data_IF_355333887849
#
_entry.id   IF_355333887849
#
_cell.length_a   1.000
_cell.length_b   1.000
_cell.length_c   1.000
_cell.angle_alpha   90.00
_cell.angle_beta   90.00
_cell.angle_gamma   90.00
#
_symmetry.space_group_name_H-M   'P 1'
#
loop_
_entity.id
_entity.type
_entity.pdbx_description
1 polymer ?
#
# COMPACT_ATOMS: atom_id res chain seq x y z
N UNK A 1 -8.69 -34.91 11.85
CA UNK A 1 -8.95 -34.87 10.67
C UNK A 1 -10.02 -33.58 9.70
N UNK A 2 -11.46 -33.81 11.23
CA UNK A 2 -11.98 -32.86 10.97
C UNK A 2 -11.78 -31.61 11.35
N UNK A 3 -11.21 -31.81 12.50
CA UNK A 3 -10.86 -30.63 13.29
C UNK A 3 -9.83 -29.74 12.80
N UNK A 4 -9.01 -30.45 11.71
CA UNK A 4 -8.36 -29.39 10.98
C UNK A 4 -8.74 -28.87 10.16
N UNK A 5 -9.64 -29.61 9.45
CA UNK A 5 -10.31 -28.91 8.25
C UNK A 5 -11.52 -27.55 8.75
N UNK A 6 -12.21 -28.13 10.16
CA UNK A 6 -12.65 -27.08 10.37
C UNK A 6 -11.88 -25.77 11.23
N UNK A 7 -10.73 -25.62 11.82
CA UNK A 7 -9.74 -25.02 11.95
C UNK A 7 -9.45 -24.29 10.72
N UNK A 8 -9.19 -24.92 9.41
CA UNK A 8 -9.03 -24.08 8.27
C UNK A 8 -10.00 -23.49 7.99
N UNK A 9 -11.17 -24.19 7.88
CA UNK A 9 -12.06 -23.18 7.17
C UNK A 9 -12.29 -21.49 8.33
N UNK A 10 -12.20 -22.15 10.03
CA UNK A 10 -12.81 -20.77 11.01
C UNK A 10 -11.42 -20.03 10.58
N UNK A 11 -10.37 -20.80 10.05
CA UNK A 11 -9.11 -19.43 9.46
C UNK A 11 -9.38 -18.68 8.52
N UNK A 12 -10.08 -19.24 7.31
CA UNK A 12 -10.87 -19.07 6.49
C UNK A 12 -11.70 -17.73 6.78
N UNK A 13 -12.41 -18.05 7.00
CA UNK A 13 -13.41 -17.10 7.70
C UNK A 13 -12.68 -15.94 8.70
N UNK A 14 -11.66 -16.27 9.48
CA UNK A 14 -11.05 -14.53 9.77
C UNK A 14 -10.53 -14.29 8.73
N UNK A 15 -9.72 -14.51 7.90
CA UNK A 15 -9.16 -14.11 6.90
C UNK A 15 -10.02 -13.08 5.76
N UNK A 16 -11.18 -13.79 5.34
CA UNK A 16 -12.21 -12.99 5.15
C UNK A 16 -12.21 -11.88 5.82
N UNK A 17 -12.88 -11.84 6.86
CA UNK A 17 -12.47 -10.45 7.83
C UNK A 17 -11.73 -9.46 7.81
N UNK A 18 -10.66 -10.29 7.87
CA UNK A 18 -9.27 -9.20 7.75
C UNK A 18 -9.74 -8.42 6.31
N UNK A 19 -9.69 -9.12 5.33
CA UNK A 19 -9.21 -8.47 3.95
C UNK A 19 -10.40 -7.25 3.59
N UNK A 20 -11.36 -7.93 4.34
CA UNK A 20 -12.56 -6.91 4.05
C UNK A 20 -12.48 -5.70 4.77
N UNK A 21 -12.07 -6.10 6.03
CA UNK A 21 -11.60 -4.77 6.71
C UNK A 21 -10.60 -3.84 6.28
N UNK A 22 -9.50 -4.89 5.71
CA UNK A 22 -8.71 -4.28 5.14
C UNK A 22 -9.00 -3.17 4.02
N UNK A 23 -9.81 -3.75 2.85
CA UNK A 23 -10.49 -3.01 1.80
C UNK A 23 -10.95 -1.83 1.85
N UNK A 24 -12.48 -2.05 3.17
CA UNK A 24 -13.05 -0.94 3.40
C UNK A 24 -12.50 0.05 4.74
N UNK A 25 -11.26 -0.01 5.12
CA UNK A 25 -10.65 1.08 5.46
C UNK A 25 -9.91 1.82 4.70
N UNK A 26 -9.49 2.74 4.90
CA UNK A 26 -9.07 4.19 4.83
C UNK A 26 -7.40 4.37 4.98
N UNK A 27 -6.65 2.98 5.48
CA UNK A 27 -5.38 3.25 6.27
C UNK A 27 -4.39 2.11 6.08
N UNK A 28 -3.99 2.57 4.75
CA UNK A 28 -2.98 1.56 4.10
C UNK A 28 -1.97 2.52 4.34
N UNK A 29 -1.50 3.23 3.79
CA UNK A 29 -1.08 4.60 4.02
C UNK A 29 -0.99 5.89 4.63
N UNK A 30 -0.05 6.47 5.32
CA UNK A 30 -0.43 7.57 6.17
C UNK A 30 0.82 8.37 6.12
N UNK A 31 0.30 9.35 5.88
CA UNK A 31 1.22 10.54 5.93
C UNK A 31 1.07 11.56 7.05
N UNK A 32 1.97 12.30 7.80
CA UNK A 32 1.72 13.11 8.81
C UNK A 32 2.75 14.25 8.38
N UNK A 33 2.17 15.75 8.12
CA UNK A 33 3.23 16.94 7.34
C UNK A 33 3.20 17.59 8.98
N UNK A 34 2.71 17.76 10.27
CA UNK A 34 2.75 18.18 11.52
C UNK A 34 4.16 19.42 11.44
N UNK A 35 5.12 18.13 11.74
CA UNK A 35 6.51 18.73 11.81
C UNK A 35 6.81 19.45 10.79
N UNK A 36 6.49 18.91 9.52
CA UNK A 36 6.99 20.14 8.23
C UNK A 36 6.26 21.82 8.18
N UNK A 37 5.23 21.26 8.60
CA UNK A 37 4.02 22.21 8.69
C UNK A 37 4.76 23.41 9.63
N UNK A 38 5.09 23.13 11.23
CA UNK A 38 5.73 23.45 12.10
C UNK A 38 6.69 24.54 12.42
N UNK A 39 7.81 23.51 11.33
CA UNK A 39 9.13 24.31 10.35
C UNK A 39 8.79 25.70 9.44
N UNK A 40 7.81 25.42 8.58
CA UNK A 40 7.51 26.58 7.87
C UNK A 40 6.99 27.48 8.43
N UNK A 41 6.42 27.44 9.72
CA UNK A 41 5.59 28.23 10.15
C UNK A 41 5.96 29.27 11.46
N UNK A 42 7.41 28.48 11.35
CA UNK A 42 8.07 29.23 12.26
C UNK A 42 8.87 30.11 11.18
N UNK A 43 9.29 29.84 10.45
CA UNK A 43 9.95 30.71 9.23
C UNK A 43 8.98 32.00 8.80
N UNK A 44 7.99 31.43 8.46
CA UNK A 44 7.42 32.57 8.42
C UNK A 44 6.52 33.40 8.74
N UNK A 45 6.80 33.67 10.35
CA UNK A 45 6.75 34.33 11.49
C UNK A 45 7.73 35.33 11.46
N UNK A 46 7.08 36.51 11.59
CA UNK A 46 7.81 38.33 11.15
C UNK A 46 9.47 38.06 12.10
N UNK A 47 9.43 37.52 13.62
CA UNK A 47 10.93 37.23 14.13
C UNK A 47 12.03 36.81 12.95
N UNK A 48 11.76 36.19 11.92
CA UNK A 48 12.80 36.45 11.38
C UNK A 48 12.54 36.55 9.52
N UNK A 49 12.13 37.51 9.71
CA UNK A 49 11.91 38.11 8.23
C UNK A 49 13.32 37.13 7.49
N UNK A 50 12.84 36.02 6.59
CA UNK A 50 13.84 35.24 5.99
C UNK A 50 14.42 36.66 4.55
N UNK A 51 15.23 36.47 5.02
CA UNK A 51 15.65 37.83 3.81
C UNK A 51 15.52 36.97 2.44
N UNK A 52 14.69 37.67 1.17
CA UNK A 52 14.80 37.52 -0.05
C UNK A 52 15.83 38.05 -0.85
N UNK A 53 17.22 37.31 -0.77
CA UNK A 53 18.05 37.76 -1.63
C UNK A 53 17.70 37.17 -2.87
N UNK A 54 17.09 37.55 -3.67
CA UNK A 54 16.85 37.41 -5.19
C UNK A 54 18.22 37.22 -6.15
N UNK A 55 19.44 35.99 -5.83
CA UNK A 55 20.54 35.94 -6.32
C UNK A 55 20.02 36.00 -8.16
N UNK A 56 19.60 37.13 -8.54
CA UNK A 56 20.42 37.39 -9.52
C UNK A 56 20.61 39.01 -10.21
N UNK A 57 21.74 39.37 -10.22
CA UNK A 57 22.18 40.88 -10.84
C UNK A 57 23.49 41.28 -9.69
N UNK A 58 24.56 41.63 -9.79
CA UNK A 58 25.62 42.01 -9.51
C UNK A 58 25.54 43.59 -9.07
N UNK A 59 26.23 43.63 -7.82
CA UNK A 59 26.46 45.12 -7.11
C UNK A 59 27.66 44.27 -5.98
N UNK A 60 28.54 44.70 -6.35
CA UNK A 60 29.87 44.81 -5.12
C UNK A 60 29.92 45.27 -4.01
N UNK A 61 29.73 45.13 -2.79
CA UNK A 61 30.23 45.63 -1.51
C UNK A 61 31.05 45.02 -0.67
N UNK A 62 31.73 45.87 0.20
CA UNK A 62 33.26 45.52 0.68
C UNK A 62 32.51 44.68 1.85
N UNK A 63 33.44 43.69 2.20
CA UNK A 63 33.36 43.03 3.41
C UNK A 63 34.41 43.84 4.42
N UNK A 64 33.52 43.32 6.38
CA UNK A 64 34.58 43.54 7.18
C UNK A 64 33.82 42.24 7.63
N UNK A 65 34.91 41.94 8.88
CA UNK A 65 35.32 40.43 8.99
C UNK A 65 34.75 39.74 10.55
N UNK A 66 34.20 38.92 10.44
CA UNK A 66 34.19 38.26 12.35
C UNK A 66 33.18 37.66 11.85
N UNK A 67 31.65 38.03 11.52
CA UNK A 67 30.73 37.27 11.50
C UNK A 67 30.84 35.82 10.54
N UNK A 68 31.41 35.53 9.98
CA UNK A 68 32.17 34.34 9.10
C UNK A 68 31.67 32.75 9.29
N UNK A 69 31.77 32.40 10.68
CA UNK A 69 31.20 31.04 11.34
C UNK A 69 29.81 31.03 11.45
N UNK A 70 29.00 32.23 11.95
CA UNK A 70 27.62 32.15 12.24
C UNK A 70 26.93 32.48 10.82
N UNK A 71 27.44 32.94 10.00
CA UNK A 71 26.61 33.10 8.55
C UNK A 71 27.13 31.93 7.56
N UNK A 72 27.84 31.24 7.80
CA UNK A 72 28.20 30.21 7.08
C UNK A 72 27.15 28.95 7.57
N UNK A 73 26.74 28.88 8.55
CA UNK A 73 25.66 28.04 9.36
C UNK A 73 24.53 28.43 8.83
N UNK A 74 24.17 29.69 9.01
CA UNK A 74 22.78 30.72 8.43
C UNK A 74 22.82 30.50 6.68
N UNK A 75 23.80 30.32 6.11
CA UNK A 75 24.14 30.80 4.63
C UNK A 75 23.33 29.23 3.40
N UNK A 76 24.36 28.29 4.32
CA UNK A 76 23.64 27.05 3.84
C UNK A 76 22.61 26.39 4.02
N UNK A 77 21.58 26.72 5.01
CA UNK A 77 20.25 26.56 5.09
C UNK A 77 19.18 27.22 4.99
N UNK A 78 19.60 28.66 4.60
CA UNK A 78 19.13 29.59 4.30
C UNK A 78 17.87 29.04 3.06
N UNK A 79 18.61 29.49 1.34
CA UNK A 79 18.23 29.07 0.58
C UNK A 79 17.51 27.65 0.41
N UNK A 80 18.07 26.69 0.85
CA UNK A 80 17.49 25.62 0.71
C UNK A 80 15.95 25.51 1.23
N UNK A 81 15.62 25.64 2.16
CA UNK A 81 14.97 25.95 3.36
C UNK A 81 13.85 26.16 3.04
N UNK A 82 13.98 27.80 2.32
CA UNK A 82 13.02 28.35 1.31
C UNK A 82 11.79 27.47 0.46
N UNK A 83 12.86 26.81 -0.37
CA UNK A 83 12.56 25.71 -1.40
C UNK A 83 11.38 24.84 -0.54
N UNK A 84 12.17 24.25 0.10
CA UNK A 84 11.38 23.15 0.53
C UNK A 84 10.08 23.45 1.42
N UNK A 85 10.05 25.04 1.98
CA UNK A 85 8.56 25.50 2.38
C UNK A 85 7.59 25.83 1.38
N UNK A 86 8.20 26.32 0.30
CA UNK A 86 7.37 26.66 -1.00
C UNK A 86 5.86 25.78 -1.40
N UNK A 87 5.79 24.59 -0.88
CA UNK A 87 4.64 23.46 -1.34
C UNK A 87 4.13 23.35 -0.08
N UNK A 88 2.52 23.52 0.21
CA UNK A 88 1.85 22.67 1.17
C UNK A 88 1.48 21.82 1.04
N UNK A 89 2.25 20.86 2.31
CA UNK A 89 1.60 19.59 2.31
C UNK A 89 0.24 19.10 3.45
N UNK A 90 -0.35 18.66 3.26
CA UNK A 90 -1.44 18.01 4.18
C UNK A 90 -1.05 16.30 5.02
N UNK A 91 -1.61 16.33 6.03
CA UNK A 91 -1.22 15.00 6.60
C UNK A 91 -2.35 14.16 6.02
N UNK A 92 -2.23 13.08 5.56
CA UNK A 92 -3.62 12.19 4.69
C UNK A 92 -3.35 11.11 5.03
N UNK A 93 -4.41 10.50 5.08
CA UNK A 93 -4.45 8.84 4.96
C UNK A 93 -5.16 8.14 3.38
N UNK A 94 -4.63 7.23 3.19
CA UNK A 94 -5.20 6.70 2.00
C UNK A 94 -5.35 5.21 1.92
N UNK A 95 -6.53 5.13 1.77
CA UNK A 95 -7.03 3.48 1.55
C UNK A 95 -6.80 3.70 0.15
N UNK A 96 -7.50 2.23 -0.09
CA UNK A 96 -7.38 1.47 -1.70
C UNK A 96 -8.75 2.40 -2.31
N UNK A 97 -10.02 2.72 -1.80
CA UNK A 97 -10.67 3.56 -3.12
C UNK A 97 -10.13 5.07 -2.34
N UNK A 98 -10.26 5.57 -1.22
CA UNK A 98 -10.47 6.97 -0.83
C UNK A 98 -9.01 7.19 -0.50
N UNK A 99 -9.32 9.10 -0.42
CA UNK A 99 -7.95 9.45 0.15
C UNK A 99 -8.50 10.68 1.46
N UNK A 100 -8.28 10.50 2.55
CA UNK A 100 -9.26 11.32 3.16
C UNK A 100 -7.79 12.15 4.28
N UNK A 101 -8.45 13.13 4.44
CA UNK A 101 -8.00 14.10 5.53
C UNK A 101 -7.57 13.55 7.07
N UNK A 102 -7.01 13.92 7.53
CA UNK A 102 -6.65 13.39 8.89
C UNK A 102 -7.62 14.38 10.07
N UNK A 103 -7.85 13.78 10.94
CA UNK A 103 -8.98 14.44 12.10
C UNK A 103 -7.89 15.32 13.33
N UNK A 104 -7.98 16.78 13.50
CA UNK A 104 -7.39 17.32 14.74
C UNK A 104 -6.08 17.66 14.16
N UNK A 105 -5.26 17.49 13.03
CA UNK A 105 -4.23 17.87 12.52
C UNK A 105 -4.29 19.16 12.11
N UNK A 106 -4.78 19.34 11.16
CA UNK A 106 -5.11 20.61 10.09
C UNK A 106 -6.39 21.68 10.44
N UNK A 107 -6.36 22.42 11.77
CA UNK A 107 -7.06 23.61 11.83
C UNK A 107 -7.96 23.84 10.79
N UNK A 108 -7.23 24.64 9.79
CA UNK A 108 -7.50 25.17 8.47
C UNK A 108 -8.32 24.40 7.51
N UNK A 109 -7.70 23.13 7.50
CA UNK A 109 -8.59 22.22 6.39
C UNK A 109 -9.74 21.69 6.96
N UNK A 110 -9.80 21.48 8.59
CA UNK A 110 -10.44 21.43 9.69
C UNK A 110 -11.88 22.45 8.57
N UNK A 111 -11.71 23.60 9.07
CA UNK A 111 -12.68 24.89 8.49
C UNK A 111 -13.32 24.73 7.67
N UNK A 112 -12.21 24.68 6.37
CA UNK A 112 -12.18 24.18 5.01
C UNK A 112 -13.57 23.22 4.92
N UNK A 113 -13.19 22.27 5.43
CA UNK A 113 -14.30 21.25 5.60
C UNK A 113 -15.66 21.22 6.26
N UNK A 114 -15.62 21.78 7.14
CA UNK A 114 -16.80 22.65 8.11
C UNK A 114 -17.87 23.58 7.16
N UNK A 115 -16.83 24.36 6.58
CA UNK A 115 -17.75 25.44 5.20
C UNK A 115 -18.59 24.80 4.48
N UNK A 116 -18.01 23.66 4.12
CA UNK A 116 -18.43 22.57 3.01
C UNK A 116 -17.34 23.22 1.54
N UNK A 117 -16.54 23.59 1.57
CA UNK A 117 -15.77 23.98 0.89
C UNK A 117 -14.79 23.31 0.00
N UNK A 118 -14.54 21.94 1.13
CA UNK A 118 -13.57 21.19 0.85
C UNK A 118 -14.15 20.03 1.34
N UNK A 119 -14.51 18.81 0.59
CA UNK A 119 -14.61 17.23 0.87
C UNK A 119 -13.47 16.70 1.57
N UNK A 120 -13.83 16.29 3.10
CA UNK A 120 -12.80 15.11 3.40
C UNK A 120 -12.16 14.52 2.89
N UNK A 121 -12.75 13.66 2.06
CA UNK A 121 -12.61 12.14 1.45
C UNK A 121 -12.58 12.51 0.06
N UNK A 122 -11.69 12.33 -0.78
CA UNK A 122 -11.48 11.95 -1.91
C UNK A 122 -11.39 10.76 -2.56
N UNK A 123 -12.04 10.39 -3.95
CA UNK A 123 -12.41 9.42 -4.35
C UNK A 123 -10.68 9.40 -5.04
N UNK A 124 -9.62 7.68 -5.10
CA UNK A 124 -8.70 7.59 -5.71
C UNK A 124 -9.19 7.48 -7.81
N UNK A 125 -8.42 8.32 -8.39
CA UNK A 125 -8.71 8.16 -9.41
C UNK A 125 -7.70 7.00 -10.16
N UNK A 126 -8.81 6.11 -10.37
CA UNK A 126 -8.23 4.93 -11.31
C UNK A 126 -8.68 5.42 -12.94
N UNK A 127 -8.91 6.33 -13.07
CA UNK A 127 -8.49 6.84 -14.72
C UNK A 127 -7.75 7.77 -15.23
N UNK A 128 -6.82 7.65 -15.66
CA UNK A 128 -5.58 8.66 -15.98
C UNK A 128 -6.44 10.78 -16.69
N UNK A 129 -6.07 11.52 -15.08
CA UNK A 129 -6.81 13.16 -15.40
C UNK A 129 -5.38 13.43 -16.07
N UNK A 130 -5.58 14.55 -16.94
CA UNK A 130 -4.60 15.37 -17.21
C UNK A 130 -3.94 15.83 -16.15
N UNK A 131 -2.87 16.07 -15.89
CA UNK A 131 -2.19 16.72 -15.05
C UNK A 131 -1.39 18.26 -15.32
N UNK A 132 -1.57 18.85 -13.76
CA UNK A 132 -1.82 20.26 -13.74
C UNK A 132 -0.27 20.42 -13.79
N UNK A 133 -0.08 20.50 -14.87
CA UNK A 133 2.07 20.16 -14.72
C UNK A 133 2.21 21.88 -14.82
N UNK A 134 3.17 22.40 -14.34
CA UNK A 134 3.81 23.88 -14.19
C UNK A 134 3.76 23.63 -16.53
N UNK A 135 2.99 24.62 -16.85
CA UNK A 135 3.54 24.86 -18.25
C UNK A 135 5.32 25.70 -18.96
N UNK A 136 5.96 25.73 -17.78
CA UNK A 136 7.28 25.52 -17.91
C UNK A 136 8.48 24.19 -17.97
N UNK A 137 7.87 23.12 -17.92
CA UNK A 137 8.42 21.83 -17.84
C UNK A 137 8.92 21.52 -19.12
N UNK A 138 10.34 21.11 -19.23
CA UNK A 138 10.94 20.70 -20.96
C UNK A 138 9.66 19.55 -21.12
N UNK A 139 9.99 19.41 -22.54
CA UNK A 139 9.14 18.54 -23.29
C UNK A 139 9.19 16.92 -22.52
N UNK A 140 10.95 17.04 -22.89
CA UNK A 140 11.42 15.49 -21.85
C UNK A 140 10.91 15.21 -20.61
N UNK A 141 11.14 15.88 -19.98
CA UNK A 141 10.40 15.89 -18.57
C UNK A 141 8.94 15.26 -18.61
N UNK A 142 8.66 16.38 -19.13
CA UNK A 142 6.87 15.95 -19.47
C UNK A 142 5.85 14.34 -19.94
N UNK A 143 7.26 14.23 -20.80
CA UNK A 143 6.99 12.70 -21.31
C UNK A 143 7.31 11.83 -20.38
N UNK A 144 8.47 12.24 -19.69
CA UNK A 144 8.63 11.05 -18.40
C UNK A 144 7.48 10.98 -17.05
N UNK A 145 7.31 12.10 -16.41
CA UNK A 145 6.18 12.38 -15.91
C UNK A 145 4.92 11.50 -16.69
N UNK A 146 4.64 11.70 -17.48
CA UNK A 146 3.09 11.27 -18.51
C UNK A 146 3.51 9.43 -18.16
N UNK A 147 4.76 9.16 -18.56
CA UNK A 147 5.03 7.56 -18.60
C UNK A 147 4.69 6.79 -17.46
N UNK A 148 5.52 7.48 -16.01
CA UNK A 148 5.54 7.15 -15.08
C UNK A 148 3.52 7.32 -14.21
N UNK A 149 3.43 8.21 -14.40
CA UNK A 149 1.70 8.56 -14.37
C UNK A 149 1.06 7.46 -14.93
N UNK A 150 1.32 6.74 -16.00
CA UNK A 150 0.71 5.35 -17.05
C UNK A 150 1.05 4.49 -16.10
N UNK A 151 2.57 3.96 -15.61
CA UNK A 151 3.11 3.40 -15.23
C UNK A 151 2.69 2.50 -13.81
N UNK A 152 2.45 4.21 -12.93
CA UNK A 152 1.60 3.82 -11.64
C UNK A 152 -0.52 3.37 -11.54
N UNK A 153 -1.06 4.14 -12.65
CA UNK A 153 -2.27 3.67 -12.48
C UNK A 153 -2.61 2.56 -13.13
N UNK A 154 -1.73 1.75 -14.23
CA UNK A 154 -1.43 0.23 -13.78
C UNK A 154 -1.24 -0.26 -12.96
N UNK A 155 -0.35 -0.19 -12.43
CA UNK A 155 -0.11 -1.00 -10.81
C UNK A 155 -1.13 -1.12 -10.52
N UNK A 156 -2.23 0.90 -9.98
CA UNK A 156 -2.99 0.25 -8.68
C UNK A 156 -4.65 -0.14 -9.76
N UNK A 157 -4.76 -0.40 -10.83
CA UNK A 157 -5.63 -0.94 -11.40
C UNK A 157 -5.56 -2.70 -11.17
N UNK A 158 -4.09 -2.97 -11.39
CA UNK A 158 -3.92 -4.93 -11.02
C UNK A 158 -4.33 -4.61 -9.84
N UNK A 159 -3.91 -3.89 -8.70
CA UNK A 159 -3.90 -4.20 -6.99
C UNK A 159 -5.40 -4.31 -6.98
N UNK A 160 -5.87 -3.79 -6.98
CA UNK A 160 -7.88 -3.22 -7.18
C UNK A 160 -8.37 -4.62 -7.88
N UNK A 161 -8.05 -4.98 -9.16
CA UNK A 161 -8.27 -6.08 -9.74
C UNK A 161 -7.97 -7.60 -9.25
N UNK A 162 -6.50 -7.50 -8.40
CA UNK A 162 -5.98 -8.83 -7.86
C UNK A 162 -6.72 -8.96 -6.66
N UNK A 163 -6.97 -7.53 -5.40
CA UNK A 163 -7.60 -7.86 -4.21
C UNK A 163 -9.05 -8.46 -4.44
N UNK A 164 -9.82 -7.84 -5.74
CA UNK A 164 -11.02 -8.02 -5.59
C UNK A 164 -11.26 -9.65 -6.34
N UNK A 165 -10.42 -10.21 -6.77
CA UNK A 165 -10.30 -11.35 -7.65
C UNK A 165 -9.75 -12.86 -6.36
N UNK A 166 -8.91 -11.58 -5.05
CA UNK A 166 -8.23 -12.81 -4.44
C UNK A 166 -9.44 -12.96 -3.12
N UNK A 167 -10.63 -11.98 -2.80
CA UNK A 167 -11.43 -12.35 -2.24
C UNK A 167 -12.64 -13.11 -2.99
N UNK A 168 -12.92 -13.15 -4.27
CA UNK A 168 -14.14 -13.63 -4.55
C UNK A 168 -13.72 -15.22 -4.67
N UNK A 169 -11.92 -15.39 -4.88
CA UNK A 169 -11.79 -17.06 -5.13
C UNK A 169 -11.69 -17.73 -3.19
N UNK A 170 -11.46 -16.77 -2.09
CA UNK A 170 -11.62 -17.20 -1.16
C UNK A 170 -12.85 -17.15 -0.16
N UNK A 171 -13.69 -16.49 -0.94
CA UNK A 171 -15.09 -16.97 -0.51
C UNK A 171 -15.57 -17.88 -1.35
N UNK A 172 -15.83 -18.39 -2.47
CA UNK A 172 -15.98 -19.63 -3.05
C UNK A 172 -15.26 -20.45 -2.54
N UNK A 173 -14.27 -20.46 -2.29
CA UNK A 173 -13.50 -21.60 -1.04
C UNK A 173 -13.80 -21.98 0.23
N UNK A 174 -13.96 -21.05 0.68
CA UNK A 174 -14.94 -21.14 1.97
C UNK A 174 -16.20 -21.69 1.47
N UNK A 175 -17.33 -21.46 0.76
CA UNK A 175 -18.25 -22.18 0.61
C UNK A 175 -18.02 -23.40 0.03
N UNK A 176 -17.01 -23.66 -0.73
CA UNK A 176 -16.73 -25.15 -1.29
C UNK A 176 -16.65 -26.18 -0.14
N UNK A 177 -15.64 -25.40 0.84
CA UNK A 177 -15.05 -25.70 2.13
C UNK A 177 -16.08 -26.64 2.95
N UNK A 178 -17.25 -25.51 3.02
CA UNK A 178 -18.31 -26.07 4.41
C UNK A 178 -18.71 -27.14 3.28
N UNK A 179 -19.41 -26.81 2.00
CA UNK A 179 -20.27 -27.87 1.38
C UNK A 179 -19.46 -29.53 1.70
N UNK A 180 -17.88 -29.37 1.72
CA UNK A 180 -17.32 -30.77 1.66
C UNK A 180 -17.04 -31.10 2.75
N UNK A 181 -17.14 -30.33 4.04
CA UNK A 181 -17.51 -30.54 5.65
C UNK A 181 -18.67 -31.12 6.01
N UNK A 182 -20.05 -31.06 5.25
CA UNK A 182 -21.05 -31.56 5.41
C UNK A 182 -21.32 -32.73 4.71
N UNK A 183 -20.77 -33.06 3.40
CA UNK A 183 -21.12 -33.79 2.05
C UNK A 183 -19.98 -34.74 2.81
N UNK A 184 -19.05 -34.54 3.88
CA UNK A 184 -17.60 -35.55 3.96
C UNK A 184 -17.10 -36.26 2.95
N UNK A 185 -17.37 -35.13 1.50
CA UNK A 185 -16.44 -35.03 0.53
C UNK A 185 -15.15 -34.64 0.81
N UNK A 186 -13.42 -36.01 0.74
CA UNK A 186 -12.53 -35.78 0.30
C UNK A 186 -11.93 -34.55 -0.87
N UNK A 187 -12.57 -34.58 -1.55
CA UNK A 187 -12.36 -34.18 -3.00
C UNK A 187 -12.70 -32.90 -2.75
N UNK A 188 -13.62 -32.31 -2.06
CA UNK A 188 -14.28 -31.01 -1.93
C UNK A 188 -13.43 -29.76 -0.65
N UNK A 189 -13.15 -30.56 -0.39
CA UNK A 189 -11.98 -30.13 0.85
C UNK A 189 -10.68 -29.90 0.07
N UNK A 190 -9.72 -30.45 -0.59
CA UNK A 190 -8.62 -30.84 -1.53
C UNK A 190 -8.89 -29.51 -2.19
N UNK A 191 -9.91 -29.16 -2.71
CA UNK A 191 -10.41 -28.32 -4.35
C UNK A 191 -10.72 -26.86 -3.53
N UNK A 192 -10.96 -27.09 -2.29
CA UNK A 192 -11.20 -25.64 -1.01
C UNK A 192 -9.84 -25.40 -1.03
N UNK A 193 -9.15 -26.03 -0.57
CA UNK A 193 -7.13 -26.02 -0.12
C UNK A 193 -6.81 -25.39 -0.88
N UNK A 194 -7.20 -25.81 -2.50
CA UNK A 194 -6.48 -25.07 -3.51
C UNK A 194 -6.60 -23.84 -3.95
N UNK A 195 -8.44 -23.44 -3.69
CA UNK A 195 -8.74 -22.49 -3.53
C UNK A 195 -8.46 -21.14 -3.20
N UNK A 196 -8.02 -21.51 -1.72
CA UNK A 196 -7.67 -20.74 -0.70
C UNK A 196 -5.87 -20.45 -0.99
N UNK A 197 -5.33 -21.28 -1.00
CA UNK A 197 -3.71 -21.05 -1.93
C UNK A 197 -3.76 -20.54 -3.00
N UNK A 198 -4.80 -20.13 -3.53
CA UNK A 198 -4.94 -19.72 -5.10
C UNK A 198 -5.39 -18.03 -5.02
N UNK A 199 -6.60 -18.01 -4.13
CA UNK A 199 -6.64 -16.83 -3.59
C UNK A 199 -6.05 -16.11 -2.98
N UNK A 200 -4.64 -16.83 -2.18
CA UNK A 200 -3.80 -16.37 -1.14
C UNK A 200 -2.40 -15.84 -2.08
N UNK A 201 -2.24 -17.19 -3.72
CA UNK A 201 -1.36 -16.19 -4.30
C UNK A 201 -1.68 -14.64 -4.88
N UNK A 202 -2.95 -14.90 -5.28
CA UNK A 202 -3.82 -13.37 -6.01
C UNK A 202 -3.50 -12.56 -5.21
N UNK A 203 -3.70 -12.94 -3.54
CA UNK A 203 -3.77 -11.58 -2.64
C UNK A 203 -1.90 -11.08 -2.44
N UNK A 204 -1.40 -12.29 -2.44
CA UNK A 204 0.35 -11.99 -2.11
C UNK A 204 0.95 -10.71 -3.38
N UNK A 205 0.28 -11.14 -4.62
CA UNK A 205 0.61 -10.48 -5.92
C UNK A 205 -0.24 -9.18 -5.48
N UNK A 206 -1.16 -8.88 -5.50
CA UNK A 206 -1.78 -7.53 -5.21
C UNK A 206 -1.16 -6.97 -4.04
N UNK A 207 -0.81 -7.30 -2.68
CA UNK A 207 -0.16 -6.60 -1.74
C UNK A 207 1.52 -6.61 -2.19
N UNK A 208 2.32 -7.08 -2.82
CA UNK A 208 3.24 -6.55 -3.34
C UNK A 208 3.72 -5.63 -4.52
N UNK A 209 2.28 -5.37 -5.46
CA UNK A 209 1.90 -4.94 -6.19
C UNK A 209 1.38 -3.38 -5.80
N UNK A 210 0.77 -2.96 -4.34
CA UNK A 210 0.53 -2.47 -3.90
C UNK A 210 1.60 -1.49 -2.99
N UNK A 211 2.20 -2.33 -2.33
CA UNK A 211 3.99 -1.76 -1.79
C UNK A 211 4.90 -1.02 -3.08
N UNK A 212 5.09 -2.05 -4.24
CA UNK A 212 5.60 -1.40 -5.16
C UNK A 212 5.45 -0.29 -5.76
N UNK A 213 3.83 -0.11 -5.80
CA UNK A 213 3.22 1.17 -6.26
C UNK A 213 3.68 2.41 -5.17
N UNK A 214 3.54 2.69 -4.20
CA UNK A 214 3.50 3.28 -2.96
C UNK A 214 5.18 3.74 -2.93
N UNK A 215 6.22 2.64 -3.36
CA UNK A 215 7.62 2.77 -3.11
C UNK A 215 7.84 4.13 -4.42
N UNK A 216 7.18 3.47 -5.63
CA UNK A 216 7.25 4.17 -7.09
C UNK A 216 6.88 5.51 -6.88
N UNK A 217 5.89 5.90 -6.25
CA UNK A 217 4.98 7.16 -6.02
C UNK A 217 6.03 7.91 -5.13
N UNK A 218 7.22 7.40 -4.07
CA UNK A 218 7.83 7.82 -2.92
C UNK A 218 8.95 7.94 -4.02
N UNK A 219 9.40 7.67 -5.02
CA UNK A 219 10.14 7.47 -5.72
C UNK A 219 10.82 7.88 -7.50
N UNK A 220 9.74 8.77 -7.37
CA UNK A 220 9.35 9.58 -8.69
C UNK A 220 10.67 10.83 -8.91
N UNK A 221 10.41 10.36 -10.38
CA UNK A 221 11.58 12.04 -10.83
C UNK A 221 10.70 12.59 -11.72
N UNK A 222 10.95 14.08 -11.73
CA UNK A 222 12.42 14.51 -10.92
C UNK A 222 12.45 14.89 -9.47
N UNK A 223 12.94 14.68 -8.71
CA UNK A 223 13.06 14.48 -6.82
C UNK A 223 12.49 15.83 -6.48
N UNK A 224 13.04 17.10 -7.40
CA UNK A 224 12.49 18.41 -7.30
C UNK A 224 11.41 18.76 -7.21
N UNK A 225 10.24 17.79 -7.68
CA UNK A 225 8.30 17.70 -7.65
C UNK A 225 7.99 17.57 -7.12
N UNK A 226 8.72 16.16 -6.69
CA UNK A 226 8.02 14.68 -6.37
C UNK A 226 8.94 14.51 -4.95
N UNK A 227 9.85 14.99 -4.40
CA UNK A 227 10.72 14.73 -3.28
C UNK A 227 10.04 15.09 -1.77
N UNK A 228 9.15 14.32 -1.18
CA UNK A 228 8.94 14.38 0.16
C UNK A 228 10.06 14.95 1.20
N UNK A 229 9.59 16.50 1.58
CA UNK A 229 10.94 16.47 2.75
C UNK A 229 11.01 15.11 3.69
N UNK A 230 12.13 15.32 4.16
CA UNK A 230 12.36 14.22 5.16
C UNK A 230 11.60 14.22 6.45
N UNK A 231 11.09 15.60 6.65
CA UNK A 231 10.57 15.88 7.69
C UNK A 231 8.77 15.18 8.38
N UNK A 232 8.31 15.12 6.92
CA UNK A 232 6.81 13.90 6.88
C UNK A 232 7.26 12.93 7.38
N UNK A 233 6.75 12.57 8.30
CA UNK A 233 6.16 11.08 8.82
C UNK A 233 5.65 10.37 7.63
N UNK A 234 6.26 9.31 7.42
CA UNK A 234 4.97 8.54 6.59
C UNK A 234 5.58 7.05 6.90
N UNK A 235 4.18 6.11 6.68
CA UNK A 235 4.29 4.75 7.18
C UNK A 235 2.88 4.13 6.61
N UNK A 236 3.31 2.65 6.69
CA UNK A 236 2.25 1.79 6.40
C UNK A 236 1.18 1.99 7.58
N UNK A 237 -0.14 1.79 7.58
CA UNK A 237 -1.43 1.89 8.57
C UNK A 237 -1.66 0.81 9.13
N UNK A 238 -2.36 0.37 9.92
CA UNK A 238 -2.98 -1.13 9.89
C UNK A 238 -3.37 -1.53 9.07
N UNK A 239 -3.94 -0.97 8.38
CA UNK A 239 -4.88 -1.78 7.11
C UNK A 239 -4.02 -2.46 6.10
N UNK A 240 -2.91 -2.49 5.84
CA UNK A 240 -1.70 -2.98 5.48
C UNK A 240 -1.30 -4.11 5.91
N UNK A 241 -0.98 -3.98 7.43
CA UNK A 241 -0.82 -5.16 8.09
C UNK A 241 -2.10 -6.47 8.09
N UNK A 242 -3.20 -5.95 8.69
CA UNK A 242 -4.46 -6.43 8.56
C UNK A 242 -4.48 -7.30 7.55
N UNK A 243 -4.05 -6.92 6.16
CA UNK A 243 -4.49 -7.36 5.29
C UNK A 243 -3.14 -8.33 4.65
N UNK A 244 -1.85 -8.32 5.37
CA UNK A 244 -0.78 -8.81 5.58
C UNK A 244 -1.76 -10.24 6.11
N UNK A 245 -2.17 -10.07 7.67
CA UNK A 245 -2.11 -11.01 8.62
C UNK A 245 -3.68 -11.89 7.63
N UNK A 246 -4.29 -11.21 6.56
CA UNK A 246 -5.51 -12.03 6.33
C UNK A 246 -4.52 -12.85 5.79
N UNK A 247 -3.80 -12.45 4.37
CA UNK A 247 -2.97 -13.27 3.95
C UNK A 247 -2.09 -14.16 4.40
N UNK A 248 -1.45 -14.56 5.16
CA UNK A 248 -0.76 -15.17 6.16
C UNK A 248 -2.16 -16.32 6.69
N UNK A 249 -3.36 -16.01 7.48
CA UNK A 249 -4.16 -17.04 7.42
C UNK A 249 -5.00 -17.88 6.60
N UNK A 250 -5.03 -17.09 5.34
CA UNK A 250 -5.51 -17.61 3.67
C UNK A 250 -4.65 -18.67 3.47
N UNK A 251 -3.34 -18.45 3.66
CA UNK A 251 -2.65 -19.67 3.18
C UNK A 251 -2.60 -20.84 3.77
N UNK A 252 -1.92 -20.21 5.37
CA UNK A 252 -2.55 -21.42 6.32
C UNK A 252 -3.61 -22.38 6.55
N UNK A 253 -4.92 -21.68 5.97
CA UNK A 253 -6.15 -22.29 6.03
C UNK A 253 -6.03 -23.01 4.73
N UNK A 254 -5.64 -22.72 3.63
CA UNK A 254 -5.11 -23.37 2.50
C UNK A 254 -4.43 -24.78 2.48
N UNK A 255 -2.98 -24.60 3.35
CA UNK A 255 -2.07 -25.75 3.66
C UNK A 255 -2.68 -26.58 4.61
N UNK A 256 -3.88 -26.58 6.06
CA UNK A 256 -4.52 -27.24 6.70
C UNK A 256 -5.72 -28.49 5.96
N UNK A 257 -6.52 -27.41 5.14
CA UNK A 257 -7.42 -27.75 3.72
C UNK A 257 -6.78 -28.86 3.25
N UNK A 258 -5.12 -28.53 2.71
CA UNK A 258 -4.91 -29.51 1.21
C UNK A 258 -4.15 -30.40 2.35
N UNK A 259 -3.50 -30.71 3.39
CA UNK A 259 -3.17 -31.66 4.17
C UNK A 259 -4.13 -32.64 4.98
N UNK A 260 -5.25 -31.89 5.23
CA UNK A 260 -6.57 -33.19 5.85
C UNK A 260 -6.84 -34.40 4.90
N UNK A 261 -7.13 -34.46 3.52
CA UNK A 261 -7.26 -35.36 2.39
C UNK A 261 -5.88 -36.05 2.54
N UNK A 262 -4.70 -35.18 2.74
CA UNK A 262 -3.40 -36.18 2.00
C UNK A 262 -2.72 -37.44 3.30
N UNK A 263 -3.20 -36.96 4.59
CA UNK A 263 -2.86 -37.64 5.27
C UNK A 263 -3.87 -38.74 5.15
N UNK A 264 -4.71 -39.00 4.52
CA UNK A 264 -4.84 -40.47 3.92
C UNK A 264 -4.44 -41.20 2.93
N UNK A 265 -3.03 -40.57 2.48
CA UNK A 265 -2.13 -41.83 1.20
C UNK A 265 -1.94 -43.34 2.32
N UNK A 266 -2.75 -43.87 1.40
CA UNK A 266 -2.75 -45.14 2.09
C UNK A 266 -1.72 -46.13 2.77
N UNK A 267 -1.54 -46.26 3.75
CA UNK A 267 -0.91 -47.45 4.20
C UNK A 267 -0.84 -48.75 3.50
N UNK A 268 -0.30 -48.39 2.46
CA UNK A 268 -0.22 -49.48 1.23
C UNK A 268 1.22 -49.35 0.39
N UNK A 269 1.97 -49.18 1.40
CA UNK A 269 3.47 -49.37 1.12
C UNK A 269 3.68 -50.93 1.68
N UNK A 270 2.43 -51.14 2.39
CA UNK A 270 3.15 -52.72 1.70
C UNK A 270 3.10 -53.43 0.55
N UNK A 271 3.91 -53.07 -0.64
CA UNK A 271 4.22 -54.16 -1.08
C UNK A 271 3.90 -56.06 -0.65
N UNK A 272 2.86 -56.26 -0.42
CA UNK A 272 2.75 -57.70 -0.25
C UNK A 272 1.80 -58.00 -1.01
N UNK A 273 2.10 -58.60 -1.91
CA UNK A 273 1.70 -59.35 -3.31
C UNK A 273 0.87 -58.98 -4.01
N UNK A 274 1.15 -58.68 -5.23
CA UNK A 274 0.92 -58.78 -6.85
C UNK A 274 0.44 -60.16 -6.93
N UNK A 275 -0.45 -61.33 -6.59
CA UNK A 275 -0.67 -62.60 -6.96
C UNK A 275 0.11 -63.13 -7.97
N UNK A 276 1.12 -64.25 -7.98
CA UNK A 276 1.58 -64.28 -9.42
C UNK A 276 0.71 -65.27 -10.13
N UNK A 277 0.85 -64.58 -11.29
CA UNK A 277 0.07 -65.33 -12.34
C UNK A 277 -0.67 -66.80 -12.56
N UNK A 278 -1.61 -67.47 -12.32
CA UNK A 278 -1.85 -68.41 -12.88
C UNK A 278 -1.87 -69.35 -13.84
N UNK A 279 -0.69 -69.79 -13.46
CA UNK A 279 -0.67 -71.34 -14.81
C UNK A 279 -1.25 -72.21 -15.00
N UNK A 280 -2.04 -71.93 -16.21
CA UNK A 280 -3.17 -73.02 -17.09
C UNK A 280 -2.26 -74.36 -17.08
N UNK A 281 -3.04 -75.06 -16.55
CA UNK A 281 -2.66 -76.90 -16.81
C UNK A 281 -4.18 -77.31 -16.94
N UNK A 282 -5.01 -77.03 -17.98
CA UNK A 282 -5.47 -78.52 -18.68
C UNK A 282 -5.48 -78.60 -19.92
#
# INVERSE_FOLDING_TARGET
MRILTACGLFLALCSIGLLTMAISTDYWYETDARKHRDRCDKYTSPKYPGYIYNSNQNLPLRRRPAREAALREALHFGPVMEWHCSRYYNSTTTGLWRRCHREGFDVVMEDLIFKGVLQRCTPIKYYYSAPNIPRYLPANITKSIRQDEWHALHLQRMTAGFIGMAVSIILFGWMVGLLGCWKHNELMQYVAGLLFLMGGTCCIISLCTCVAGINFELSRYPRYLYSLPEDISHGYGWSMFSAWGGLGLTLLAGFLCTLAPSLQSPQISSSTHKPAQENGMV
#
